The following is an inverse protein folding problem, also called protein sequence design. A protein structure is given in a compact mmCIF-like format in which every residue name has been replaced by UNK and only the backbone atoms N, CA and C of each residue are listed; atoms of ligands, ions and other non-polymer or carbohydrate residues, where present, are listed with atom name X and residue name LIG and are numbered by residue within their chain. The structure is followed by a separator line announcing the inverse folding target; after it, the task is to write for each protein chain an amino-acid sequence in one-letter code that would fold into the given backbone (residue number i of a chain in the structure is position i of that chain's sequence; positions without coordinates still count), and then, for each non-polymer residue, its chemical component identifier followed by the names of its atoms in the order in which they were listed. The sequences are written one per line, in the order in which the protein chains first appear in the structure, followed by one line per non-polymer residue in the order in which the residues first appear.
data_IF_572010393278
#
_entry.id   IF_572010393278
#
_cell.length_a   1.000
_cell.length_b   1.000
_cell.length_c   1.000
_cell.angle_alpha   90.00
_cell.angle_beta   90.00
_cell.angle_gamma   90.00
#
_symmetry.space_group_name_H-M   'P 1'
#
loop_
_entity.id
_entity.type
_entity.pdbx_description
1 polymer ?
#
# COMPACT_ATOMS: atom_id res chain seq x y z
N UNK A 1 9.79 -1.78 17.41
CA UNK A 1 8.84 -1.47 16.88
C UNK A 1 8.44 -0.52 15.62
N UNK A 2 9.32 1.09 16.45
CA UNK A 2 9.10 1.92 15.11
C UNK A 2 9.68 2.15 13.91
N UNK A 3 11.01 0.88 13.92
CA UNK A 3 11.76 1.24 12.62
C UNK A 3 11.08 -0.09 12.01
N UNK A 4 10.23 -0.64 12.37
CA UNK A 4 9.61 -2.20 11.57
C UNK A 4 8.44 -1.38 10.55
N UNK A 5 7.58 -0.28 11.69
CA UNK A 5 6.49 0.11 11.05
C UNK A 5 7.11 1.36 9.84
N UNK A 6 8.26 2.11 10.05
CA UNK A 6 8.80 2.88 9.12
C UNK A 6 9.40 2.17 7.99
N UNK A 7 10.15 0.85 7.91
CA UNK A 7 9.88 -0.47 7.00
C UNK A 7 8.95 -0.55 5.71
N UNK A 8 7.77 -0.51 6.26
CA UNK A 8 6.47 -1.00 5.51
C UNK A 8 6.38 0.55 4.74
N UNK A 9 6.75 1.80 5.30
CA UNK A 9 6.60 2.77 4.45
C UNK A 9 7.36 2.86 3.44
N UNK A 10 8.57 3.22 3.59
CA UNK A 10 9.10 2.90 2.84
C UNK A 10 9.16 2.09 1.52
N UNK A 11 8.88 0.65 1.92
CA UNK A 11 8.96 -0.45 1.06
C UNK A 11 7.68 0.26 0.13
N UNK A 12 6.57 0.18 0.56
CA UNK A 12 5.47 1.44 -0.49
C UNK A 12 5.69 2.33 -1.16
N UNK A 13 6.63 3.24 -0.93
CA UNK A 13 7.01 4.39 -1.66
C UNK A 13 7.98 3.95 -2.19
N UNK A 14 8.84 3.20 -2.15
CA UNK A 14 10.15 2.56 -2.83
C UNK A 14 8.92 1.64 -4.33
N UNK A 15 8.28 1.24 -3.56
CA UNK A 15 7.50 0.40 -4.80
C UNK A 15 6.86 1.03 -5.99
N UNK A 16 6.46 1.85 -5.77
CA UNK A 16 5.29 3.40 -6.65
C UNK A 16 6.57 4.15 -7.99
N UNK A 17 7.89 4.38 -6.90
CA UNK A 17 9.07 4.89 -8.27
C UNK A 17 9.10 3.91 -9.58
N UNK A 18 9.29 2.61 -9.52
CA UNK A 18 9.57 2.31 -11.02
C UNK A 18 8.12 2.54 -11.48
N UNK A 19 7.13 1.66 -11.46
CA UNK A 19 5.61 1.78 -11.16
C UNK A 19 5.14 2.87 -12.10
N UNK A 20 5.25 4.11 -11.21
CA UNK A 20 4.92 5.32 -11.60
C UNK A 20 5.85 5.77 -13.06
N UNK A 21 7.26 5.39 -12.53
CA UNK A 21 7.76 5.91 -13.90
C UNK A 21 7.84 5.29 -14.96
N UNK A 22 7.66 3.86 -15.27
CA UNK A 22 6.79 3.17 -16.71
C UNK A 22 5.81 3.61 -16.98
N UNK A 23 4.55 3.59 -15.80
CA UNK A 23 3.62 4.27 -16.45
C UNK A 23 2.94 5.26 -16.94
N UNK A 24 4.04 6.55 -16.68
CA UNK A 24 3.73 7.48 -16.81
C UNK A 24 5.44 8.19 -17.99
N UNK A 25 5.95 7.31 -17.98
CA UNK A 25 6.75 7.09 -19.29
C UNK A 25 6.54 8.46 -20.48
N UNK A 26 6.12 8.90 -20.69
CA UNK A 26 5.69 9.14 -21.69
C UNK A 26 4.92 10.90 -21.43
N UNK A 27 4.19 11.04 -20.18
CA UNK A 27 3.49 12.26 -19.53
C UNK A 27 4.83 12.65 -18.36
N UNK A 28 6.03 12.99 -18.09
CA UNK A 28 6.43 13.79 -17.18
C UNK A 28 5.68 14.18 -15.53
N UNK A 29 4.60 15.28 -16.01
CA UNK A 29 3.76 15.94 -15.04
C UNK A 29 3.08 15.31 -13.94
N UNK A 30 1.84 14.22 -14.54
CA UNK A 30 1.73 13.41 -13.73
C UNK A 30 2.93 12.57 -12.41
N UNK A 31 3.47 12.06 -13.65
CA UNK A 31 4.85 11.15 -12.65
C UNK A 31 5.22 11.70 -11.55
N UNK A 32 5.77 12.95 -11.26
CA UNK A 32 6.02 14.03 -10.79
C UNK A 32 4.92 14.09 -9.57
N UNK A 33 4.49 14.39 -9.69
CA UNK A 33 3.20 14.68 -8.44
C UNK A 33 2.82 13.73 -8.14
N UNK A 34 2.45 12.72 -8.80
CA UNK A 34 2.12 11.55 -8.11
C UNK A 34 3.57 10.75 -7.31
N UNK A 35 4.70 11.08 -7.51
CA UNK A 35 5.59 10.93 -6.83
C UNK A 35 6.04 11.71 -5.97
N UNK A 36 5.65 12.65 -5.31
CA UNK A 36 5.67 13.69 -4.16
C UNK A 36 4.66 13.53 -3.66
N UNK A 37 3.05 13.04 -4.32
CA UNK A 37 2.22 12.62 -3.24
C UNK A 37 2.68 11.65 -2.54
N UNK A 38 3.42 10.46 -3.15
CA UNK A 38 3.22 9.14 -1.84
C UNK A 38 4.19 9.12 -1.38
N UNK A 39 5.34 10.30 -1.70
CA UNK A 39 6.67 10.66 -0.73
C UNK A 39 6.00 11.24 0.69
N UNK A 40 4.93 12.42 0.72
CA UNK A 40 4.49 12.92 1.38
C UNK A 40 3.50 12.61 2.38
N UNK A 41 2.44 11.36 1.89
CA UNK A 41 2.18 10.80 2.30
C UNK A 41 2.74 9.34 2.97
N UNK A 42 3.95 8.88 2.80
CA UNK A 42 4.87 7.91 3.39
C UNK A 42 5.65 8.67 4.25
N UNK A 43 6.07 9.88 4.47
CA UNK A 43 7.14 10.57 5.49
C UNK A 43 5.53 11.01 6.37
N UNK A 44 4.23 11.08 6.26
CA UNK A 44 3.67 11.14 7.30
C UNK A 44 3.33 9.98 8.05
N UNK A 45 2.93 8.71 7.55
CA UNK A 45 3.01 7.37 7.97
C UNK A 45 3.99 7.01 8.49
N UNK A 46 5.47 7.61 8.44
CA UNK A 46 6.63 7.46 9.24
C UNK A 46 6.55 7.99 10.51
N UNK A 47 5.98 9.46 10.12
CA UNK A 47 5.72 10.31 11.49
C UNK A 47 5.11 9.89 12.27
N UNK A 48 3.49 9.63 12.11
CA UNK A 48 2.69 8.77 12.65
C UNK A 48 3.12 7.13 13.62
N UNK A 49 3.89 6.53 12.50
CA UNK A 49 4.47 5.36 13.20
C UNK A 49 5.62 5.72 14.97
N UNK A 50 6.13 6.51 14.39
CA UNK A 50 6.64 7.33 15.74
C UNK A 50 6.18 7.42 17.24
N UNK A 51 4.99 7.37 16.78
CA UNK A 51 4.32 8.07 18.50
C UNK A 51 3.89 6.98 19.00
N UNK A 52 3.97 6.98 20.48
CA UNK A 52 4.38 5.60 21.51
C UNK A 52 2.43 4.89 21.50
N UNK A 53 1.67 5.74 21.56
CA UNK A 53 0.11 4.98 21.59
C UNK A 53 -0.13 4.60 20.15
N UNK A 54 0.56 4.78 19.12
CA UNK A 54 0.21 3.86 17.80
C UNK A 54 0.96 2.56 18.09
N UNK A 55 1.82 2.04 18.93
CA UNK A 55 2.66 0.59 19.15
C UNK A 55 1.36 0.14 19.76
N UNK A 56 0.41 0.23 20.50
CA UNK A 56 -0.33 -0.02 21.62
C UNK A 56 -1.47 -1.31 20.71
N UNK A 57 -1.97 -1.97 21.26
CA UNK A 57 -2.60 -3.51 20.38
C UNK A 57 -4.09 -2.74 20.30
N UNK A 58 -4.72 -1.61 21.17
CA UNK A 58 -5.70 -1.08 21.04
C UNK A 58 -5.54 -0.56 19.21
N UNK A 59 -4.70 0.16 18.41
CA UNK A 59 -4.49 0.67 17.58
C UNK A 59 -3.66 -0.05 16.09
N UNK A 60 -4.14 -1.38 16.38
CA UNK A 60 -3.80 -2.62 15.59
C UNK A 60 -4.70 -2.34 14.39
N UNK A 61 -6.04 -2.06 14.39
CA UNK A 61 -6.82 -1.62 13.21
C UNK A 61 -6.84 0.09 12.59
N UNK A 62 -6.23 1.05 13.61
CA UNK A 62 -5.66 1.97 12.36
C UNK A 62 -4.24 1.73 12.02
N UNK A 63 -3.24 1.32 12.60
CA UNK A 63 -2.18 0.69 11.29
C UNK A 63 -2.46 0.24 10.53
N UNK A 64 -3.01 -0.79 10.41
CA UNK A 64 -3.59 -1.76 9.29
C UNK A 64 -3.95 -0.54 8.02
N UNK A 65 -5.05 0.48 8.57
CA UNK A 65 -5.89 1.41 7.84
C UNK A 65 -4.62 2.33 6.82
N UNK A 66 -3.65 2.81 7.90
CA UNK A 66 -3.01 3.74 7.46
C UNK A 66 -2.03 2.93 6.02
N UNK A 67 -1.73 2.10 6.50
CA UNK A 67 -0.68 1.30 5.56
C UNK A 67 -1.45 0.51 4.63
N UNK A 68 -2.28 0.25 4.22
CA UNK A 68 -3.83 0.00 3.59
C UNK A 68 -4.18 0.99 2.48
N UNK A 69 -4.39 2.18 3.40
CA UNK A 69 -4.46 3.49 2.52
C UNK A 69 -3.57 3.93 1.53
N UNK A 70 -2.43 3.73 2.50
CA UNK A 70 -1.17 4.19 1.88
C UNK A 70 -0.98 3.33 0.60
N UNK A 71 -0.96 2.21 0.60
CA UNK A 71 -0.88 1.16 -0.94
C UNK A 71 -2.20 1.71 -1.71
N UNK A 72 -3.17 1.47 -1.09
CA UNK A 72 -4.44 1.97 -2.26
C UNK A 72 -4.83 3.29 -2.88
N UNK A 73 -3.74 4.32 -2.19
CA UNK A 73 -3.50 5.53 -2.50
C UNK A 73 -3.31 5.17 -4.57
N UNK A 74 -3.03 4.23 -4.70
CA UNK A 74 -2.64 3.96 -6.01
C UNK A 74 -3.68 3.43 -6.74
N UNK A 75 -4.58 3.64 -6.49
CA UNK A 75 -5.76 3.59 -6.98
C UNK A 75 -6.01 5.02 -8.16
N UNK A 76 -5.83 5.85 -7.73
CA UNK A 76 -5.89 7.25 -8.33
C UNK A 76 -4.78 7.29 -9.37
N UNK A 77 -3.76 7.02 -9.60
CA UNK A 77 -2.99 7.39 -10.52
C UNK A 77 -3.06 6.09 -11.46
N UNK A 78 -3.58 4.78 -11.16
CA UNK A 78 -3.98 4.03 -11.90
C UNK A 78 -5.02 4.35 -13.08
N UNK A 79 -6.37 4.88 -12.19
CA UNK A 79 -7.63 5.40 -12.71
C UNK A 79 -6.96 6.29 -13.57
N UNK A 80 -6.36 7.64 -13.48
CA UNK A 80 -5.32 8.31 -14.49
C UNK A 80 -5.48 7.48 -15.71
N UNK A 81 -4.00 6.99 -15.44
CA UNK A 81 -3.53 6.17 -16.11
C UNK A 81 -4.48 5.35 -17.23
N UNK A 82 -5.55 4.62 -16.69
CA UNK A 82 -6.38 3.83 -17.66
C UNK A 82 -7.21 5.00 -18.54
N UNK A 83 -7.57 6.47 -18.25
CA UNK A 83 -8.59 7.20 -18.63
C UNK A 83 -7.87 7.97 -19.60
N UNK A 84 -6.20 7.99 -19.63
CA UNK A 84 -5.30 8.83 -20.68
C UNK A 84 -4.73 7.75 -21.58
N UNK A 85 -4.90 6.47 -21.03
CA UNK A 85 -3.98 5.59 -22.52
C UNK A 85 -5.13 4.53 -23.06
N UNK A 86 -6.40 4.42 -22.15
CA UNK A 86 -7.45 3.53 -22.67
C UNK A 86 -7.00 2.00 -21.63
N UNK A 87 -8.66 1.61 -21.70
CA UNK A 87 -8.62 0.21 -21.18
C UNK A 87 -7.71 -0.86 -21.77
N UNK A 88 -7.85 -0.64 -22.98
CA UNK A 88 -7.55 -1.91 -23.95
C UNK A 88 -6.01 -1.64 -23.55
N UNK A 89 -5.09 -0.39 -23.99
CA UNK A 89 -3.63 -0.46 -23.59
C UNK A 89 -3.41 -0.77 -21.84
N UNK A 90 -4.05 -0.68 -21.47
CA UNK A 90 -3.70 -1.07 -20.00
C UNK A 90 -4.13 -2.53 -19.43
N UNK A 91 -4.69 -3.30 -20.44
CA UNK A 91 -5.20 -4.61 -20.01
C UNK A 91 -3.72 -5.28 -21.03
N UNK A 92 -3.78 -4.85 -22.18
CA UNK A 92 -2.66 -5.71 -22.90
C UNK A 92 -1.50 -5.76 -22.39
N UNK A 93 -0.70 -4.62 -21.36
CA UNK A 93 0.15 -4.46 -20.82
C UNK A 93 0.02 -5.17 -19.24
N UNK A 94 -1.18 -6.20 -19.27
CA UNK A 94 -0.88 -6.74 -18.03
C UNK A 94 -1.10 -6.04 -16.85
N UNK A 95 -1.21 -4.39 -17.00
CA UNK A 95 -1.30 -3.65 -15.98
C UNK A 95 -2.65 -3.99 -14.59
N UNK A 96 -3.69 -3.82 -15.52
CA UNK A 96 -4.71 -3.76 -14.43
C UNK A 96 -4.72 -5.80 -13.98
N UNK A 97 -4.47 -6.40 -14.43
CA UNK A 97 -4.31 -8.29 -14.03
C UNK A 97 -3.34 -8.24 -12.69
N UNK A 98 -2.40 -7.39 -12.60
CA UNK A 98 -1.62 -7.25 -12.05
C UNK A 98 -1.61 -6.58 -10.76
N UNK A 99 -2.28 -5.42 -10.57
CA UNK A 99 -2.59 -4.50 -10.22
C UNK A 99 -3.96 -4.92 -9.15
N UNK A 100 -4.58 -5.80 -9.71
CA UNK A 100 -5.92 -6.87 -9.21
C UNK A 100 -5.11 -7.38 -8.49
N UNK A 101 -4.17 -8.64 -8.67
CA UNK A 101 -3.63 -8.96 -7.63
C UNK A 101 -2.85 -8.43 -6.76
N UNK A 102 -2.31 -7.64 -7.05
CA UNK A 102 -2.01 -6.82 -5.82
C UNK A 102 -2.88 -6.11 -4.75
N UNK A 103 -3.50 -5.61 -5.03
CA UNK A 103 -4.76 -4.95 -4.12
C UNK A 103 -5.23 -6.24 -3.66
N UNK A 104 -5.54 -7.18 -4.30
CA UNK A 104 -6.35 -8.73 -3.37
C UNK A 104 -5.39 -9.12 -2.48
N UNK A 105 -3.69 -8.79 -2.77
CA UNK A 105 -2.45 -9.21 -1.31
C UNK A 105 -2.62 -8.35 -0.43
N UNK A 106 -2.57 -6.97 -0.87
CA UNK A 106 -2.25 -5.97 0.32
C UNK A 106 -4.04 -6.05 1.18
N UNK A 107 -4.91 -6.18 0.24
CA UNK A 107 -6.37 -6.01 1.42
C UNK A 107 -6.45 -7.50 2.24
N UNK A 108 -6.03 -9.12 1.26
CA UNK A 108 -6.23 -9.77 2.80
C UNK A 108 -4.95 -9.63 3.83
N UNK A 109 -3.74 -9.55 2.99
CA UNK A 109 -2.94 -9.45 4.08
C UNK A 109 -3.22 -8.53 5.76
N UNK A 110 -3.90 -7.07 4.97
CA UNK A 110 -3.99 -6.66 6.05
C UNK A 110 -5.38 -6.99 6.97
N UNK A 111 -6.20 -7.77 5.93
CA UNK A 111 -7.64 -8.37 6.77
C UNK A 111 -6.80 -9.10 8.05
N UNK A 112 -6.15 -10.00 7.49
CA UNK A 112 -5.56 -11.14 8.26
C UNK A 112 -4.56 -10.58 9.63
N UNK A 113 -3.77 -9.59 9.54
CA UNK A 113 -2.92 -8.74 10.49
C UNK A 113 -4.31 -8.66 11.43
N UNK A 114 -5.29 -7.30 10.67
CA UNK A 114 -6.62 -7.10 11.79
C UNK A 114 -7.09 -7.77 12.43
N UNK A 115 -7.26 -8.76 12.02
CA UNK A 115 -8.30 -9.73 12.38
C UNK A 115 -7.63 -10.95 13.45
N UNK A 116 -6.54 -10.94 12.72
CA UNK A 116 -5.55 -12.27 14.21
C UNK A 116 -6.22 -13.31 13.81
N UNK A 117 -6.28 -13.57 12.31
CA UNK A 117 -6.73 -14.66 11.71
C UNK A 117 -5.56 -15.83 11.26
N UNK A 118 -5.16 -17.09 12.10
CA UNK A 118 -6.30 -17.98 12.26
C UNK A 118 -6.51 -18.36 13.66
N UNK A 119 -5.57 -17.64 14.34
CA UNK A 119 -5.37 -17.69 16.23
C UNK A 119 -6.21 -17.29 16.83
N UNK A 120 -7.59 -16.06 16.27
CA UNK A 120 -8.86 -15.95 16.67
C UNK A 120 -9.82 -17.20 16.87
N UNK A 121 -9.65 -18.03 16.48
CA UNK A 121 -10.30 -19.38 15.38
C UNK A 121 -9.55 -20.92 16.51
N UNK A 122 -8.76 -20.45 16.82
CA UNK A 122 -7.74 -21.96 17.40
C UNK A 122 -6.77 -21.54 18.48
N UNK A 123 -7.42 -20.54 19.07
CA UNK A 123 -6.33 -20.22 20.59
C UNK A 123 -5.55 -20.87 21.22
N UNK A 124 -4.39 -20.82 21.33
CA UNK A 124 -3.15 -22.06 21.92
C UNK A 124 -2.98 -23.15 20.83
N UNK A 125 -3.09 -22.91 19.16
CA UNK A 125 -2.50 -23.88 18.19
C UNK A 125 -2.11 -23.36 17.44
N UNK A 126 -1.95 -21.85 17.53
CA UNK A 126 -0.89 -20.84 16.56
C UNK A 126 -0.19 -20.18 17.27
N UNK A 127 0.53 -20.89 18.70
CA UNK A 127 1.83 -20.02 19.15
C UNK A 127 2.90 -20.44 18.67
N UNK A 128 3.36 -20.90 17.56
CA UNK A 128 4.68 -21.00 17.09
C UNK A 128 4.38 -21.05 15.69
N UNK A 129 3.32 -21.61 15.17
CA UNK A 129 3.33 -21.93 13.54
C UNK A 129 1.90 -21.24 13.29
#
# INVERSE_FOLDING_TARGET
SRLDYSGIALLIMGSFVPWLYYSFYCNPQPCFIYLIVICVLGIAAIIVSQWDMFATPEYRGVRAGVFLGLGLSGVIPTLHFVISEGLLKAATMGQIGWLALMACLYITGAALYAARIPERFFPGKCDIW
#
